data_IF_777574713440
#
_entry.id   IF_777574713440
#
_cell.length_a   1.000
_cell.length_b   1.000
_cell.length_c   1.000
_cell.angle_alpha   90.00
_cell.angle_beta   90.00
_cell.angle_gamma   90.00
#
_symmetry.space_group_name_H-M   'P 1'
#
loop_
_entity.id
_entity.type
_entity.pdbx_description
1 polymer ?
#
# COMPACT_ATOMS: atom_id res chain seq x y z
N UNK A 1 6.88 22.28 16.25
CA UNK A 1 7.62 22.67 15.28
C UNK A 1 7.70 21.67 14.18
N UNK A 2 8.58 21.16 14.30
CA UNK A 2 8.73 19.87 12.94
C UNK A 2 7.61 19.12 12.74
N UNK A 3 7.23 18.51 14.09
CA UNK A 3 6.04 17.74 13.89
C UNK A 3 4.68 18.08 12.97
N UNK A 4 4.14 18.83 13.49
CA UNK A 4 3.35 19.81 13.26
C UNK A 4 3.40 20.32 11.86
N UNK A 5 4.29 20.91 11.22
CA UNK A 5 4.58 21.49 9.87
C UNK A 5 4.34 20.09 9.49
N UNK A 6 4.83 18.75 9.32
CA UNK A 6 4.53 17.44 8.88
C UNK A 6 3.16 17.49 8.77
N UNK A 7 2.71 17.36 9.60
CA UNK A 7 1.17 16.76 10.35
C UNK A 7 0.51 17.97 9.19
N UNK A 8 0.79 19.35 9.17
CA UNK A 8 -0.04 20.11 8.34
C UNK A 8 0.23 19.99 6.87
N UNK A 9 1.37 19.99 6.08
CA UNK A 9 1.18 19.22 4.64
C UNK A 9 0.45 18.06 4.44
N UNK A 10 0.40 16.99 5.82
CA UNK A 10 -0.52 16.08 5.27
C UNK A 10 -1.84 16.31 5.19
N UNK A 11 -2.22 16.85 5.45
CA UNK A 11 -3.72 17.66 5.77
C UNK A 11 -4.00 18.19 3.62
N UNK A 12 -3.28 18.03 2.92
CA UNK A 12 -3.23 18.98 1.80
C UNK A 12 -3.71 17.78 0.41
N UNK A 13 -3.38 16.42 1.30
CA UNK A 13 -3.42 15.21 0.32
C UNK A 13 -5.01 15.49 0.63
N UNK A 14 -5.61 14.76 -0.78
CA UNK A 14 -7.29 14.56 -0.87
C UNK A 14 -7.24 13.05 -0.13
N UNK A 15 -8.36 12.76 0.24
CA UNK A 15 -8.73 11.44 0.99
C UNK A 15 -10.13 11.26 0.53
N UNK A 16 -10.18 9.73 0.30
CA UNK A 16 -11.51 8.93 -0.17
C UNK A 16 -11.97 7.93 0.69
N UNK A 17 -12.87 7.76 0.91
CA UNK A 17 -13.44 6.12 1.36
C UNK A 17 -13.40 5.22 0.44
N UNK A 18 -12.91 4.17 0.54
CA UNK A 18 -12.77 3.08 -0.55
C UNK A 18 -12.83 1.48 0.52
N UNK A 19 -13.47 0.90 0.05
CA UNK A 19 -13.62 -1.10 0.33
C UNK A 19 -12.70 -1.58 -0.48
N UNK A 20 -11.49 -2.33 0.06
CA UNK A 20 -10.31 -2.50 -0.27
C UNK A 20 -10.10 -4.08 0.38
N UNK A 21 -9.32 -4.97 -0.09
CA UNK A 21 -8.87 -6.23 0.30
C UNK A 21 -7.96 -5.81 1.53
N UNK A 22 -7.72 -5.45 2.74
CA UNK A 22 -6.75 -5.12 3.65
C UNK A 22 -6.91 -6.07 5.26
N UNK A 23 -5.80 -5.63 5.26
CA UNK A 23 -5.38 -6.84 7.29
C UNK A 23 -4.65 -5.51 7.85
N UNK A 24 -5.06 -5.40 9.19
CA UNK A 24 -3.63 -4.25 9.91
C UNK A 24 -3.08 -5.67 10.94
N UNK A 25 -1.93 -5.49 11.59
CA UNK A 25 -1.18 -6.44 12.25
C UNK A 25 -0.34 -5.17 13.45
N UNK A 26 -0.35 -5.63 14.74
CA UNK A 26 0.55 -4.90 15.45
C UNK A 26 1.72 -5.54 15.12
N UNK A 27 2.70 -4.90 14.96
CA UNK A 27 4.16 -5.00 14.70
C UNK A 27 4.99 -5.13 15.98
N UNK A 28 5.74 -6.18 16.62
CA UNK A 28 6.59 -6.40 17.70
C UNK A 28 7.54 -5.26 17.99
N UNK A 29 8.01 -5.09 18.96
CA UNK A 29 8.99 -4.13 19.38
C UNK A 29 10.46 -4.04 18.84
N UNK A 30 10.73 -5.73 18.47
CA UNK A 30 11.76 -6.30 17.66
C UNK A 30 11.88 -5.62 16.16
N UNK A 31 10.92 -5.81 16.03
CA UNK A 31 10.81 -5.38 14.15
C UNK A 31 10.42 -3.74 13.97
N UNK A 32 10.09 -3.52 14.50
CA UNK A 32 10.02 -1.50 14.57
C UNK A 32 11.60 -0.82 13.77
N UNK A 33 12.72 -1.37 13.86
CA UNK A 33 13.75 -0.82 13.35
C UNK A 33 13.71 -1.78 11.85
N UNK A 34 13.12 -2.63 11.42
CA UNK A 34 13.73 -3.86 9.88
C UNK A 34 12.23 -3.06 9.30
N UNK A 35 11.23 -2.36 9.71
CA UNK A 35 10.27 -2.00 9.35
C UNK A 35 10.34 -0.86 7.86
N UNK A 36 10.23 -1.47 6.55
CA UNK A 36 10.38 -0.51 5.60
C UNK A 36 8.90 -0.97 4.56
N UNK A 37 8.34 -0.24 3.78
CA UNK A 37 7.21 -0.48 2.92
C UNK A 37 7.90 -0.96 1.55
N UNK A 38 7.08 -2.13 0.50
CA UNK A 38 7.33 -2.47 0.16
C UNK A 38 5.78 -2.82 -0.82
N UNK A 39 6.31 -2.97 -2.10
CA UNK A 39 5.06 -3.42 -3.16
C UNK A 39 5.37 -4.83 -3.76
N UNK A 40 4.75 -5.78 -3.35
CA UNK A 40 4.58 -7.26 -3.46
C UNK A 40 4.74 -7.23 -4.75
N UNK A 41 5.95 -8.25 -4.79
CA UNK A 41 6.72 -8.22 -6.43
C UNK A 41 7.37 -7.98 -7.39
N UNK A 42 7.55 -6.54 -6.54
CA UNK A 42 8.67 -5.79 -7.23
C UNK A 42 10.29 -5.71 -6.34
N UNK A 43 10.72 -7.58 -6.98
CA UNK A 43 12.25 -7.48 -6.46
C UNK A 43 12.98 -6.76 -7.15
N UNK A 44 13.15 -5.13 -6.57
CA UNK A 44 14.13 -4.77 -6.80
C UNK A 44 16.12 -5.34 -7.05
N UNK A 45 15.83 -6.42 -7.91
CA UNK A 45 17.00 -6.48 -8.50
C UNK A 45 17.40 -5.01 -9.04
N UNK A 46 18.91 -4.83 -8.61
CA UNK A 46 19.39 -3.21 -8.67
C UNK A 46 19.76 -4.21 -10.45
N UNK A 47 19.11 -3.07 -11.43
CA UNK A 47 19.28 -2.98 -13.06
C UNK A 47 20.80 -2.82 -12.95
N UNK A 48 21.66 -3.66 -12.84
CA UNK A 48 22.98 -3.29 -13.64
C UNK A 48 22.52 -3.22 -15.30
N UNK A 49 23.33 -1.80 -15.41
CA UNK A 49 22.95 -1.61 -16.96
C UNK A 49 23.65 -2.86 -17.96
N UNK A 50 22.93 -3.77 -18.26
CA UNK A 50 23.30 -5.01 -19.16
C UNK A 50 23.07 -4.32 -20.83
N UNK A 51 24.55 -4.10 -21.04
CA UNK A 51 24.52 -4.32 -22.78
C UNK A 51 23.60 -4.89 -23.08
N UNK A 52 22.75 -4.28 -24.25
CA UNK A 52 21.83 -4.90 -24.86
C UNK A 52 22.68 -5.84 -25.70
N UNK A 53 22.32 -7.26 -25.69
CA UNK A 53 23.10 -8.00 -26.29
C UNK A 53 23.15 -8.11 -28.32
N UNK A 54 24.70 -8.01 -28.40
CA UNK A 54 24.28 -8.13 -30.02
C UNK A 54 23.31 -9.01 -30.76
N UNK A 55 22.77 -9.74 -30.58
CA UNK A 55 21.88 -10.43 -30.92
C UNK A 55 20.81 -10.20 -30.34
N UNK A 56 19.96 -9.64 -31.38
CA UNK A 56 18.50 -8.87 -31.29
C UNK A 56 17.85 -9.78 -30.94
N UNK A 57 18.00 -11.55 -31.31
CA UNK A 57 16.68 -12.50 -31.27
C UNK A 57 17.06 -12.99 -29.87
N UNK A 58 18.46 -13.05 -29.14
CA UNK A 58 19.00 -13.66 -27.99
C UNK A 58 18.11 -12.73 -26.98
N UNK A 59 18.37 -11.27 -27.14
CA UNK A 59 18.13 -10.26 -26.76
C UNK A 59 16.22 -10.57 -26.58
N UNK A 60 15.69 -10.62 -27.31
CA UNK A 60 14.06 -11.36 -27.33
C UNK A 60 13.66 -12.28 -26.54
N UNK A 61 14.49 -13.18 -26.54
CA UNK A 61 13.84 -14.60 -26.05
C UNK A 61 14.32 -13.91 -24.30
N UNK A 62 15.39 -13.68 -24.09
CA UNK A 62 15.56 -13.37 -22.87
C UNK A 62 14.77 -12.62 -22.11
N UNK A 63 14.48 -11.32 -23.01
CA UNK A 63 13.01 -10.60 -22.48
C UNK A 63 12.08 -11.25 -22.37
N UNK A 64 11.20 -12.35 -22.95
CA UNK A 64 10.34 -13.61 -22.55
C UNK A 64 10.48 -14.18 -21.59
N UNK A 65 11.61 -14.42 -21.07
CA UNK A 65 12.10 -15.02 -20.05
C UNK A 65 11.83 -15.13 -19.03
N UNK A 66 12.87 -13.20 -18.80
CA UNK A 66 12.62 -12.33 -17.47
C UNK A 66 11.37 -11.81 -17.32
N UNK A 67 9.98 -11.58 -18.44
CA UNK A 67 8.63 -11.55 -17.67
C UNK A 67 7.79 -13.27 -17.42
N UNK A 68 8.60 -14.32 -17.78
CA UNK A 68 7.67 -15.44 -17.35
C UNK A 68 8.12 -15.80 -15.65
N UNK A 69 9.58 -15.45 -15.55
CA UNK A 69 9.84 -15.51 -14.46
C UNK A 69 9.48 -14.55 -13.40
N UNK A 70 9.18 -13.55 -13.42
CA UNK A 70 8.77 -12.25 -12.91
C UNK A 70 7.18 -12.40 -12.33
N UNK A 71 6.28 -12.79 -13.70
CA UNK A 71 4.83 -13.57 -13.39
C UNK A 71 4.91 -14.64 -12.61
N UNK A 72 5.63 -15.44 -12.15
CA UNK A 72 5.66 -17.01 -11.98
C UNK A 72 6.56 -16.52 -9.98
N UNK A 73 7.20 -15.04 -9.90
CA UNK A 73 7.47 -15.31 -8.88
C UNK A 73 6.58 -14.32 -8.09
N UNK A 74 5.90 -13.22 -8.89
CA UNK A 74 4.60 -12.64 -8.76
C UNK A 74 3.70 -13.77 -8.08
N UNK A 75 3.03 -14.83 -8.75
CA UNK A 75 1.93 -15.68 -8.29
C UNK A 75 2.28 -16.25 -7.61
N UNK A 76 3.70 -16.81 -7.26
CA UNK A 76 3.94 -17.32 -5.71
C UNK A 76 3.94 -16.17 -4.41
N UNK A 77 4.54 -15.20 -4.70
CA UNK A 77 4.40 -14.51 -3.24
C UNK A 77 3.03 -13.80 -2.99
N UNK A 78 2.30 -13.85 -4.02
CA UNK A 78 0.45 -13.55 -3.93
C UNK A 78 0.00 -14.70 -2.85
N UNK A 79 0.38 -16.01 -3.24
CA UNK A 79 0.11 -17.01 -2.82
C UNK A 79 0.62 -17.26 -1.17
N UNK A 80 1.96 -16.98 -1.26
CA UNK A 80 2.91 -17.06 0.03
C UNK A 80 2.19 -16.36 1.26
N UNK A 81 2.38 -14.86 0.46
CA UNK A 81 1.96 -13.96 1.49
C UNK A 81 0.44 -13.54 1.70
N UNK A 82 -0.36 -14.56 1.06
CA UNK A 82 -2.00 -14.72 1.49
C UNK A 82 -2.57 -13.45 1.39
N UNK A 83 -2.52 -12.54 -0.01
CA UNK A 83 -3.00 -11.23 -0.51
C UNK A 83 -4.52 -11.80 -0.95
N UNK A 84 -4.33 -12.84 -1.49
CA UNK A 84 -5.76 -13.80 -1.96
C UNK A 84 -6.75 -14.22 -0.96
N UNK A 85 -6.44 -13.87 0.21
CA UNK A 85 -7.37 -14.51 1.56
C UNK A 85 -8.12 -12.83 2.58
N UNK A 86 -7.44 -11.59 1.78
CA UNK A 86 -7.45 -10.43 2.50
C UNK A 86 -8.78 -10.50 2.77
N UNK A 87 -9.61 -10.05 4.23
CA UNK A 87 -10.85 -9.73 4.05
C UNK A 87 -11.19 -8.09 3.38
N UNK A 88 -12.40 -7.84 2.98
CA UNK A 88 -12.40 -6.52 2.74
C UNK A 88 -12.71 -5.62 4.11
N UNK A 89 -12.25 -4.43 3.65
CA UNK A 89 -12.59 -3.38 4.56
C UNK A 89 -12.98 -2.13 4.15
N UNK A 90 -13.74 -1.48 4.65
CA UNK A 90 -13.64 0.02 4.92
C UNK A 90 -12.63 0.60 5.27
N UNK A 91 -12.08 2.04 4.54
CA UNK A 91 -11.26 2.39 4.72
C UNK A 91 -11.54 3.91 4.11
N UNK A 92 -10.60 4.79 5.01
CA UNK A 92 -10.62 6.11 4.79
C UNK A 92 -8.87 6.28 4.39
N UNK A 93 -8.83 7.21 3.03
CA UNK A 93 -6.75 6.44 2.78
C UNK A 93 -6.98 7.83 2.06
N UNK A 94 -5.61 8.42 2.31
CA UNK A 94 -4.63 9.46 2.03
C UNK A 94 -3.69 9.05 1.41
N UNK A 95 -2.33 9.87 0.62
CA UNK A 95 -1.28 9.87 0.11
C UNK A 95 -0.14 9.96 2.10
N UNK A 96 -0.96 10.61 3.19
CA UNK A 96 -0.56 10.71 4.99
C UNK A 96 -0.39 10.00 5.48
N UNK A 97 -1.84 8.42 5.55
CA UNK A 97 -2.14 7.50 6.13
C UNK A 97 -3.64 7.26 5.75
N UNK A 98 -3.99 6.64 6.63
CA UNK A 98 -5.43 6.45 6.68
C UNK A 98 -6.20 6.07 7.46
N UNK A 99 -7.72 5.51 7.91
CA UNK A 99 -8.35 5.09 9.21
C UNK A 99 -9.41 3.81 8.64
N UNK A 100 -8.71 3.00 9.48
CA UNK A 100 -10.20 1.46 9.57
C UNK A 100 -10.83 1.16 10.66
N UNK A 101 -11.73 0.29 10.52
CA UNK A 101 -12.15 -0.32 11.46
C UNK A 101 -11.96 -1.64 12.17
N UNK A 102 -11.26 -1.79 13.21
CA UNK A 102 -10.72 -2.96 14.00
C UNK A 102 -11.70 -3.53 14.85
N UNK A 103 -11.93 -4.53 15.42
CA UNK A 103 -12.28 -5.51 16.32
C UNK A 103 -11.57 -5.32 17.53
N UNK A 104 -10.41 -5.07 17.53
CA UNK A 104 -9.30 -4.52 18.62
C UNK A 104 -8.87 -3.28 18.78
N UNK A 105 -8.65 -2.81 19.99
CA UNK A 105 -8.10 -1.40 20.59
C UNK A 105 -6.67 -1.46 19.86
N UNK A 106 -6.33 -0.55 19.45
CA UNK A 106 -4.11 -0.41 19.66
C UNK A 106 -4.50 1.20 19.80
N UNK A 107 -2.81 1.03 20.99
CA UNK A 107 -2.63 2.14 21.62
C UNK A 107 -2.00 3.48 20.85
N UNK A 108 -2.31 4.59 21.37
CA UNK A 108 -1.11 5.64 20.08
C UNK A 108 0.13 5.11 20.32
N UNK A 109 0.74 5.61 19.41
CA UNK A 109 2.37 5.04 19.15
C UNK A 109 2.73 3.88 18.42
N UNK A 110 1.41 2.84 18.56
CA UNK A 110 1.62 1.30 18.33
C UNK A 110 2.08 1.42 16.60
N UNK A 111 3.24 0.84 16.48
CA UNK A 111 3.24 0.62 14.49
C UNK A 111 2.47 -0.43 14.40
N UNK A 112 1.72 -0.45 13.45
CA UNK A 112 0.78 -1.42 12.29
C UNK A 112 1.32 -1.41 11.00
N UNK A 113 1.51 -3.36 11.18
CA UNK A 113 2.43 -3.75 9.38
C UNK A 113 0.66 -2.90 8.87
N UNK A 114 0.49 -2.59 7.71
CA UNK A 114 -0.63 -2.90 7.32
C UNK A 114 -0.58 -3.69 5.81
N UNK A 115 -1.12 -4.33 5.31
CA UNK A 115 -1.45 -4.99 4.00
C UNK A 115 -2.27 -4.57 3.30
N UNK A 116 -2.37 -4.43 2.44
CA UNK A 116 -3.67 -4.05 1.42
C UNK A 116 -3.51 -4.53 0.42
N UNK A 117 -4.40 -4.31 -0.98
CA UNK A 117 -4.17 -4.41 -2.58
C UNK A 117 -5.16 -3.14 -2.65
N UNK A 118 -4.31 -2.24 -3.51
CA UNK A 118 -5.01 -1.08 -4.35
C UNK A 118 -4.93 -1.28 -5.81
N UNK A 119 -6.09 -1.14 -6.01
CA UNK A 119 -6.80 -1.10 -7.73
C UNK A 119 -6.53 0.31 -8.61
N UNK A 120 -5.69 0.36 -9.37
CA UNK A 120 -5.43 1.21 -10.86
C UNK A 120 -4.89 0.77 -11.51
N UNK A 121 -5.21 1.04 -12.56
CA UNK A 121 -6.14 0.07 -13.31
C UNK A 121 -5.86 -1.39 -13.17
N UNK A 122 -4.61 -2.14 -12.72
CA UNK A 122 -4.13 -3.20 -12.05
C UNK A 122 -3.84 -3.52 -10.50
N UNK A 123 -4.32 -4.33 -10.08
CA UNK A 123 -4.51 -4.22 -8.73
C UNK A 123 -2.90 -4.18 -8.11
N UNK A 124 -2.21 -3.88 -7.04
CA UNK A 124 -0.99 -3.67 -6.20
C UNK A 124 -1.32 -4.03 -4.95
N UNK A 125 -0.29 -5.07 -4.49
CA UNK A 125 -0.70 -5.80 -3.21
C UNK A 125 0.76 -4.65 -2.43
N UNK A 126 0.73 -4.17 -1.78
CA UNK A 126 1.56 -3.54 -1.24
C UNK A 126 1.44 -3.95 0.84
N UNK A 127 2.76 -3.55 1.52
CA UNK A 127 3.08 -3.55 2.94
C UNK A 127 3.34 -2.16 3.12
N UNK A 128 2.40 -1.43 3.90
CA UNK A 128 2.54 -0.57 4.23
C UNK A 128 2.88 -0.49 5.58
N UNK A 129 3.31 0.48 6.76
CA UNK A 129 3.56 0.59 8.37
C UNK A 129 2.94 2.04 8.42
N UNK A 130 2.11 2.27 9.72
CA UNK A 130 1.46 3.13 10.32
C UNK A 130 1.67 3.44 11.87
N UNK A 131 1.77 4.31 12.05
CA UNK A 131 1.54 4.48 13.43
C UNK A 131 0.46 5.07 14.07
N UNK A 132 -0.19 4.41 14.83
CA UNK A 132 -1.50 5.40 14.98
C UNK A 132 -1.61 6.43 15.98
N UNK A 133 -2.21 6.94 15.22
CA UNK A 133 -2.23 8.40 15.59
C UNK A 133 -3.65 9.11 16.63
N UNK A 134 -4.77 8.01 16.50
CA UNK A 134 -5.92 8.04 17.12
C UNK A 134 -6.80 6.83 17.11
N UNK A 135 -7.07 6.19 18.03
CA UNK A 135 -8.18 5.24 18.09
C UNK A 135 -9.25 5.58 18.83
N UNK A 136 -10.48 5.52 18.28
CA UNK A 136 -11.57 5.90 19.49
C UNK A 136 -12.73 4.72 19.29
N UNK A 137 -13.18 4.73 20.32
CA UNK A 137 -14.47 3.66 19.82
C UNK A 137 -15.38 3.62 19.58
N UNK A 138 -15.77 2.48 18.55
CA UNK A 138 -17.38 2.99 17.91
C UNK A 138 -18.76 1.88 18.93
N UNK A 139 -19.82 2.17 18.38
CA UNK A 139 -20.78 1.14 19.22
C UNK A 139 -20.23 -0.37 18.65
N UNK A 140 -19.58 -0.30 17.46
CA UNK A 140 -19.14 -2.26 17.54
C UNK A 140 -17.70 -1.81 16.89
N UNK A 141 -16.75 -2.23 17.29
CA UNK A 141 -14.99 -2.11 17.39
C UNK A 141 -14.88 -0.55 17.43
N UNK A 142 -13.09 -0.62 16.93
CA UNK A 142 -12.76 0.97 17.11
C UNK A 142 -12.26 1.52 15.53
N UNK A 143 -12.73 2.66 15.55
CA UNK A 143 -11.82 3.55 14.48
C UNK A 143 -10.28 3.95 15.07
N UNK A 144 -9.94 3.52 14.18
CA UNK A 144 -7.93 3.44 14.49
C UNK A 144 -7.99 4.10 12.96
N UNK A 145 -7.18 5.55 13.34
CA UNK A 145 -5.92 6.10 12.51
C UNK A 145 -4.84 6.75 12.43
N UNK A 146 -4.36 5.90 11.51
CA UNK A 146 -2.87 6.05 11.04
C UNK A 146 -2.25 6.68 10.35
N UNK A 147 -0.83 7.23 10.83
CA UNK A 147 0.24 8.07 9.96
C UNK A 147 1.04 7.30 9.42
N UNK A 148 0.98 6.82 8.21
CA UNK A 148 2.28 6.09 7.37
C UNK A 148 3.59 6.53 7.45
N UNK A 149 4.74 5.51 8.04
CA UNK A 149 5.81 5.62 8.42
C UNK A 149 6.86 4.53 7.65
N UNK A 150 8.15 5.19 7.33
CA UNK A 150 8.81 4.32 6.50
C UNK A 150 8.17 3.88 5.22
N UNK A 151 7.84 5.15 4.51
CA UNK A 151 7.19 5.35 3.39
C UNK A 151 8.03 5.53 2.20
N UNK A 152 8.57 4.80 1.14
CA UNK A 152 9.10 5.49 -0.25
C UNK A 152 8.47 6.11 -0.78
N UNK A 153 9.04 7.56 -1.79
CA UNK A 153 8.02 8.17 -2.13
C UNK A 153 7.28 7.53 -3.41
N UNK A 154 8.01 6.67 -4.01
CA UNK A 154 7.71 5.63 -5.14
C UNK A 154 6.15 5.38 -4.69
N UNK A 155 6.12 5.22 -3.76
CA UNK A 155 4.50 3.83 -3.23
C UNK A 155 4.18 4.81 -2.86
N UNK A 156 4.06 6.20 -1.87
CA UNK A 156 3.46 7.42 -1.59
C UNK A 156 3.01 7.54 -2.80
N UNK A 157 3.46 7.98 -4.03
CA UNK A 157 2.94 8.44 -5.17
C UNK A 157 2.03 7.43 -5.58
N UNK A 158 1.96 6.27 -5.56
CA UNK A 158 1.02 5.04 -6.15
C UNK A 158 -0.44 5.07 -5.34
N UNK A 159 -0.08 5.34 -3.80
CA UNK A 159 -1.35 5.57 -2.85
C UNK A 159 -2.10 6.63 -3.18
N UNK A 160 -1.44 7.84 -3.94
CA UNK A 160 -2.03 9.21 -4.00
C UNK A 160 -2.86 9.02 -5.58
N UNK A 161 -2.01 8.08 -6.13
CA UNK A 161 -2.71 7.74 -7.46
C UNK A 161 -4.13 7.06 -7.22
N UNK A 162 -4.04 5.97 -7.06
CA UNK A 162 -5.08 5.61 -6.40
C UNK A 162 -6.70 6.16 -5.60
N UNK A 163 -6.14 7.30 -4.34
CA UNK A 163 -6.80 8.28 -4.53
C UNK A 163 -7.70 9.13 -5.35
N UNK A 164 -7.12 9.31 -6.23
CA UNK A 164 -7.36 10.47 -7.44
C UNK A 164 -8.12 9.22 -8.83
N UNK A 165 -7.50 8.07 -8.74
CA UNK A 165 -8.39 7.01 -9.74
C UNK A 165 -9.62 7.29 -9.48
N UNK A 166 -10.09 7.02 -7.75
CA UNK A 166 -11.09 6.28 -7.55
C UNK A 166 -12.20 7.74 -7.47
N UNK A 167 -11.49 8.64 -7.05
CA UNK A 167 -12.03 10.09 -6.92
C UNK A 167 -12.64 10.47 -8.69
N UNK A 168 -11.92 9.90 -9.26
CA UNK A 168 -12.69 10.31 -10.81
C UNK A 168 -13.65 9.40 -11.05
N UNK A 169 -13.30 7.96 -10.76
CA UNK A 169 -14.50 7.06 -10.93
C UNK A 169 -15.70 7.63 -9.85
N UNK A 170 -15.87 8.23 -9.39
CA UNK A 170 -17.12 8.54 -8.20
C UNK A 170 -17.64 9.59 -8.65
N UNK A 171 -17.17 10.51 -9.65
CA UNK A 171 -17.28 11.68 -9.80
C UNK A 171 -18.39 11.59 -11.35
N UNK A 172 -17.50 10.05 -12.30
CA UNK A 172 -18.18 9.63 -13.02
C UNK A 172 -19.89 9.67 -13.13
N UNK A 173 -19.80 8.48 -11.90
CA UNK A 173 -21.05 7.77 -11.40
C UNK A 173 -22.11 8.74 -11.19
N UNK A 174 -21.70 9.76 -10.66
CA UNK A 174 -22.45 11.03 -10.04
C UNK A 174 -23.38 11.61 -11.70
N UNK A 175 -22.23 11.62 -12.46
CA UNK A 175 -22.82 12.59 -13.63
C UNK A 175 -23.86 11.57 -14.41
N UNK A 176 -24.15 10.80 -14.39
CA UNK A 176 -25.04 9.02 -14.87
C UNK A 176 -26.24 9.06 -14.44
N UNK A 177 -26.21 9.85 -13.27
CA UNK A 177 -27.58 9.82 -12.68
C UNK A 177 -28.30 11.37 -12.79
#
# INVERSE_FOLDING_TARGET
>A
MVMEEKYQKMREFSRIDAVIPFSARLVSSEDKTKVKSRILGEINFAQTPVEEPLDKVLAQWLKVINAKLDYLINLWSLKEEGFSCLPTAEVNISGGGMSFISDIPYNKGDILELKMVLETPSPVALFLYGEVIKCEALNSGYRVAVQFVNIDEDIRDYVVRFVFYRQRQLLRQKKEV
#
